data_IF_213133697551
#
_entry.id   IF_213133697551
#
_cell.length_a   1.000
_cell.length_b   1.000
_cell.length_c   1.000
_cell.angle_alpha   90.00
_cell.angle_beta   90.00
_cell.angle_gamma   90.00
#
_symmetry.space_group_name_H-M   'P 1'
#
loop_
_entity.id
_entity.type
_entity.pdbx_description
1 polymer ?
#
# COMPACT_ATOMS: atom_id res chain seq x y z
N UNK A 1 -4.45 4.83 10.23
CA UNK A 1 -3.48 4.62 11.01
C UNK A 1 -3.68 3.05 10.85
N UNK A 2 -2.79 2.22 11.66
CA UNK A 2 -3.17 0.87 11.34
C UNK A 2 -3.56 0.61 13.18
N UNK A 3 -4.42 -0.81 12.88
CA UNK A 3 -5.09 -0.79 13.97
C UNK A 3 -3.69 -1.23 15.16
N UNK A 4 -4.22 -0.79 16.56
CA UNK A 4 -3.62 -0.17 17.61
C UNK A 4 -2.71 -1.42 18.21
N UNK A 5 -3.57 -2.77 18.17
CA UNK A 5 -3.04 -4.15 18.55
C UNK A 5 -2.36 -4.78 17.76
N UNK A 6 -2.01 -4.49 16.64
CA UNK A 6 -1.39 -5.01 15.30
C UNK A 6 0.11 -4.84 16.10
N UNK A 7 0.96 -6.05 15.99
CA UNK A 7 2.65 -5.98 16.16
C UNK A 7 3.37 -5.62 14.54
N UNK A 8 4.51 -5.06 14.57
CA UNK A 8 5.02 -4.51 12.88
C UNK A 8 5.21 -5.71 12.16
N UNK A 9 5.14 -7.08 12.82
CA UNK A 9 4.87 -8.57 11.79
C UNK A 9 4.01 -8.55 11.47
N UNK A 10 2.59 -8.00 11.65
CA UNK A 10 1.38 -8.41 11.14
C UNK A 10 1.20 -7.28 10.34
N UNK A 11 1.59 -5.99 10.51
CA UNK A 11 1.57 -4.81 9.51
C UNK A 11 2.64 -5.15 8.11
N UNK A 12 3.44 -5.49 8.42
CA UNK A 12 4.28 -6.14 7.28
C UNK A 12 3.58 -6.97 6.47
N UNK A 13 2.92 -8.26 7.03
CA UNK A 13 2.55 -9.03 6.65
C UNK A 13 1.08 -8.91 5.57
N UNK A 14 0.65 -7.55 6.13
CA UNK A 14 -0.84 -7.25 5.86
C UNK A 14 -0.22 -5.86 4.55
N UNK A 15 0.83 -5.25 4.31
CA UNK A 15 1.49 -4.67 3.17
C UNK A 15 1.76 -5.70 2.42
N UNK A 16 2.47 -6.15 2.82
CA UNK A 16 2.70 -7.54 1.62
C UNK A 16 1.54 -8.19 1.00
N UNK A 17 0.51 -8.96 1.18
CA UNK A 17 -0.74 -8.65 0.58
C UNK A 17 -1.40 -8.10 0.13
N UNK A 18 -1.68 -6.86 0.21
CA UNK A 18 -2.05 -6.15 -0.41
C UNK A 18 -1.02 -5.48 -1.78
N UNK A 19 0.46 -5.53 -1.39
CA UNK A 19 1.14 -5.33 -2.73
C UNK A 19 0.52 -6.61 -3.77
N UNK A 20 0.96 -7.48 -3.39
CA UNK A 20 0.83 -8.76 -3.83
C UNK A 20 -0.64 -8.90 -4.72
N UNK A 21 -1.71 -7.45 -4.09
CA UNK A 21 -3.32 -7.69 -5.02
C UNK A 21 -3.17 -6.77 -5.87
N UNK A 22 -2.43 -5.45 -5.71
CA UNK A 22 -2.37 -4.54 -6.15
C UNK A 22 -1.08 -4.14 -7.28
N UNK A 23 0.37 -3.54 -6.40
CA UNK A 23 1.88 -3.52 -7.27
C UNK A 23 1.84 -4.39 -8.02
N UNK A 24 2.14 -5.78 -7.80
CA UNK A 24 2.56 -6.83 -8.49
C UNK A 24 1.33 -6.94 -9.39
N UNK A 25 0.01 -6.73 -9.64
CA UNK A 25 -0.56 -6.89 -10.62
C UNK A 25 -0.74 -5.49 -11.48
N UNK A 26 -0.66 -4.61 -11.23
CA UNK A 26 -0.52 -3.17 -11.61
C UNK A 26 -2.33 -2.88 -11.25
N UNK A 27 -3.05 -3.50 -10.15
CA UNK A 27 -4.44 -3.23 -9.95
C UNK A 27 -4.22 -2.02 -8.66
N UNK A 28 -5.30 -1.03 -8.97
CA UNK A 28 -5.48 0.01 -8.01
C UNK A 28 -4.30 1.02 -8.24
N UNK A 29 -3.99 1.33 -9.50
CA UNK A 29 -3.59 2.24 -9.44
C UNK A 29 -3.38 3.50 -9.71
N UNK A 30 -3.15 4.68 -8.43
CA UNK A 30 -3.85 6.03 -8.93
C UNK A 30 -2.81 6.87 -9.48
N UNK A 31 -3.88 7.45 -9.87
CA UNK A 31 -3.50 8.77 -10.77
C UNK A 31 -2.06 9.98 -10.38
N UNK A 32 -1.57 9.71 -10.78
CA UNK A 32 -0.10 10.59 -10.51
C UNK A 32 -0.52 12.43 -10.66
N UNK A 33 -0.18 12.74 -9.50
CA UNK A 33 -0.16 14.15 -9.61
C UNK A 33 1.22 14.73 -9.57
N UNK A 34 1.43 16.02 -10.22
CA UNK A 34 2.67 16.73 -10.63
C UNK A 34 3.76 16.55 -9.35
N UNK A 35 3.40 16.38 -8.28
CA UNK A 35 4.07 16.48 -6.71
C UNK A 35 4.47 15.43 -6.07
N UNK A 36 3.42 14.17 -6.69
CA UNK A 36 3.82 13.09 -6.34
C UNK A 36 5.02 12.46 -6.88
N UNK A 37 6.12 12.19 -5.60
CA UNK A 37 7.37 11.41 -5.71
C UNK A 37 7.86 10.33 -6.34
N UNK A 38 6.36 9.17 -5.52
CA UNK A 38 6.00 8.19 -5.67
C UNK A 38 5.04 7.44 -6.49
N UNK A 39 4.96 6.28 -6.76
CA UNK A 39 3.70 5.47 -7.64
C UNK A 39 2.85 5.12 -6.91
N UNK A 40 1.89 5.78 -6.66
CA UNK A 40 0.65 5.54 -5.55
C UNK A 40 -0.24 4.31 -5.76
N UNK A 41 -0.40 3.26 -5.21
CA UNK A 41 -1.26 1.96 -5.35
C UNK A 41 -2.44 1.86 -4.02
N UNK A 42 -3.74 1.50 -4.20
CA UNK A 42 -4.63 1.31 -3.30
C UNK A 42 -5.33 0.42 -3.22
N UNK A 43 -5.41 -0.80 -2.34
CA UNK A 43 -5.77 -1.98 -2.14
C UNK A 43 -6.16 -1.94 -1.12
N UNK A 44 -7.59 -2.99 -0.42
CA UNK A 44 -8.24 -3.37 0.49
C UNK A 44 -7.57 -4.54 1.43
N UNK A 45 -7.25 -4.03 2.65
CA UNK A 45 -6.27 -5.21 3.50
C UNK A 45 -7.91 -6.37 3.83
N UNK A 46 -6.87 -7.17 4.98
CA UNK A 46 -8.01 -8.48 5.30
C UNK A 46 -8.94 -7.72 5.90
N UNK A 47 -8.50 -7.08 7.18
CA UNK A 47 -9.22 -6.36 8.10
C UNK A 47 -10.59 -4.73 6.79
N UNK A 48 -10.42 -4.98 5.76
CA UNK A 48 -11.58 -4.17 5.27
C UNK A 48 -11.15 -2.69 5.21
N UNK A 49 -10.09 -2.30 5.55
CA UNK A 49 -9.40 -1.00 5.14
C UNK A 49 -8.66 -0.95 3.86
N UNK A 50 -8.44 0.22 3.59
CA UNK A 50 -7.75 0.66 2.31
C UNK A 50 -6.11 0.83 2.49
N UNK A 51 -5.41 0.20 2.06
CA UNK A 51 -3.80 0.79 2.23
C UNK A 51 -3.46 1.47 0.93
N UNK A 52 -2.52 2.64 1.37
CA UNK A 52 -1.73 2.82 -0.18
C UNK A 52 -0.34 2.42 0.33
N UNK A 53 -0.07 2.18 -0.92
CA UNK A 53 1.02 1.70 -0.85
C UNK A 53 1.83 2.65 -2.12
N UNK A 54 2.76 3.38 -1.85
CA UNK A 54 3.82 4.29 -2.55
C UNK A 54 4.99 3.60 -3.02
N UNK A 55 5.42 3.68 -4.51
CA UNK A 55 6.67 2.32 -4.55
C UNK A 55 7.37 3.59 -6.16
N UNK A 56 8.84 3.42 -5.70
CA UNK A 56 9.33 3.88 -7.08
C UNK A 56 9.44 2.90 -8.19
N UNK A 57 10.08 3.64 -9.30
CA UNK A 57 9.57 3.06 -11.09
C UNK A 57 10.13 1.61 -11.10
N UNK A 58 11.01 0.61 -10.10
CA UNK A 58 10.95 -0.20 -10.12
C UNK A 58 9.95 -1.58 -9.28
N UNK A 59 9.34 -0.65 -8.66
CA UNK A 59 8.33 -1.18 -7.69
C UNK A 59 8.57 -1.42 -6.31
N UNK A 60 9.51 -1.20 -6.13
CA UNK A 60 10.17 -1.11 -4.15
C UNK A 60 9.33 -0.41 -3.54
N UNK A 61 8.85 -1.08 -1.88
CA UNK A 61 8.18 -0.05 -1.54
C UNK A 61 9.02 1.19 -1.18
N UNK A 62 8.08 2.34 -1.08
CA UNK A 62 8.99 3.18 -0.56
C UNK A 62 7.67 3.83 1.08
N UNK A 63 6.75 4.02 0.93
CA UNK A 63 5.91 4.21 2.30
C UNK A 63 4.79 3.27 2.28
N UNK A 64 4.23 3.02 2.89
CA UNK A 64 2.94 2.25 3.73
C UNK A 64 2.19 2.38 4.58
N UNK A 65 0.84 2.90 4.35
CA UNK A 65 -0.14 3.40 5.27
C UNK A 65 -1.81 3.55 4.84
N UNK A 66 -2.27 3.22 5.82
CA UNK A 66 -3.81 2.93 5.70
C UNK A 66 -4.55 4.35 5.04
N UNK A 67 -5.24 4.27 4.13
CA UNK A 67 -6.12 5.37 3.68
C UNK A 67 -7.49 4.94 3.80
N UNK A 68 -8.38 5.97 4.13
CA UNK A 68 -9.69 6.01 4.44
C UNK A 68 -10.29 6.09 3.15
#
# INVERSE_FOLDING_TARGET
>A
MFPKNWDLIRIQQEIAYVYEKTVSKGVGKLTRNPNDLFNGFLGTSTSGFDIKIEVDDLGNIMNAYPKN
#
